data_IF_326627254825
#
_entry.id   IF_326627254825
#
_cell.length_a   1.000
_cell.length_b   1.000
_cell.length_c   1.000
_cell.angle_alpha   90.00
_cell.angle_beta   90.00
_cell.angle_gamma   90.00
#
_symmetry.space_group_name_H-M   'P 1'
#
loop_
_entity.id
_entity.type
_entity.pdbx_description
1 polymer ?
#
# COMPACT_ATOMS: atom_id res chain seq x y z
N UNK A 1 -8.38 4.80 3.33
CA UNK A 1 -7.13 4.82 2.49
C UNK A 1 -7.50 6.43 2.24
N UNK A 2 -6.52 7.23 2.54
CA UNK A 2 -6.16 8.60 2.26
C UNK A 2 -5.36 8.97 1.23
N UNK A 3 -5.85 9.84 0.09
CA UNK A 3 -5.05 10.57 -0.60
C UNK A 3 -4.66 11.75 -0.17
N UNK A 4 -3.69 11.90 -0.89
CA UNK A 4 -2.69 12.67 -0.51
C UNK A 4 -2.14 13.99 -1.72
N UNK A 5 -2.34 15.23 -2.04
CA UNK A 5 -1.76 15.53 -2.95
C UNK A 5 -0.74 16.43 -2.89
N UNK A 6 1.01 16.43 -2.62
CA UNK A 6 2.10 17.08 -2.50
C UNK A 6 1.94 17.92 -3.83
N UNK A 7 1.83 19.59 -3.57
CA UNK A 7 2.39 19.97 -4.65
C UNK A 7 3.90 20.83 -4.22
N UNK A 8 4.76 20.88 -4.97
CA UNK A 8 6.10 21.56 -5.08
C UNK A 8 5.97 22.50 -6.18
N UNK A 9 6.28 23.87 -5.91
CA UNK A 9 7.37 24.91 -6.58
C UNK A 9 8.42 25.08 -6.53
N UNK A 10 9.06 24.12 -7.76
CA UNK A 10 10.06 23.71 -7.55
C UNK A 10 11.57 25.04 -7.83
N UNK A 11 11.36 26.05 -8.60
CA UNK A 11 11.64 27.52 -9.23
C UNK A 11 10.69 28.48 -9.77
N UNK A 12 10.64 29.80 -9.16
CA UNK A 12 10.41 30.83 -9.30
C UNK A 12 11.42 31.67 -10.23
N UNK A 13 12.08 32.19 -11.45
CA UNK A 13 12.93 32.09 -12.41
C UNK A 13 12.73 33.78 -13.03
N UNK A 14 13.28 34.51 -12.64
CA UNK A 14 13.48 35.53 -13.41
C UNK A 14 14.25 35.55 -14.35
N UNK A 15 13.98 35.80 -15.94
CA UNK A 15 15.03 35.89 -17.30
C UNK A 15 15.94 37.10 -16.98
N UNK A 16 17.02 36.85 -18.02
CA UNK A 16 18.63 37.31 -17.93
C UNK A 16 18.33 38.54 -17.72
N UNK A 17 17.31 39.16 -18.93
CA UNK A 17 16.59 40.26 -19.56
C UNK A 17 15.81 41.17 -18.42
N UNK A 18 15.24 40.46 -17.57
CA UNK A 18 14.32 40.52 -16.48
C UNK A 18 12.68 41.16 -16.83
N UNK A 19 12.18 40.91 -18.13
CA UNK A 19 11.23 40.59 -18.92
C UNK A 19 10.01 39.31 -18.68
N UNK A 20 10.84 38.54 -18.14
CA UNK A 20 10.30 37.14 -18.31
C UNK A 20 10.70 36.39 -17.12
N UNK A 21 9.08 35.81 -16.66
CA UNK A 21 9.60 34.74 -15.19
C UNK A 21 9.16 33.42 -15.34
N UNK A 22 9.96 32.47 -14.96
CA UNK A 22 9.76 31.01 -15.42
C UNK A 22 8.94 30.19 -14.38
N UNK A 23 7.71 30.20 -14.02
CA UNK A 23 7.28 29.04 -13.01
C UNK A 23 7.62 27.59 -13.32
N UNK A 24 8.14 26.67 -12.58
CA UNK A 24 8.08 25.56 -12.51
C UNK A 24 7.40 24.70 -11.61
N UNK A 25 6.21 23.63 -11.21
CA UNK A 25 5.60 23.23 -10.56
C UNK A 25 5.91 21.52 -10.79
N UNK A 26 5.99 21.17 -9.62
CA UNK A 26 5.87 19.40 -9.67
C UNK A 26 4.79 19.41 -9.12
N UNK A 27 3.25 18.24 -9.36
CA UNK A 27 2.32 17.52 -8.36
C UNK A 27 2.85 16.38 -8.49
N UNK A 28 2.58 15.75 -7.22
CA UNK A 28 2.77 14.32 -6.51
C UNK A 28 1.29 14.12 -6.08
N UNK A 29 1.07 12.68 -6.51
CA UNK A 29 0.14 11.96 -5.84
C UNK A 29 0.40 10.83 -4.77
N UNK A 30 0.01 10.65 -3.88
CA UNK A 30 0.54 9.71 -2.76
C UNK A 30 -0.59 9.02 -1.97
N UNK A 31 -0.88 7.89 -1.79
CA UNK A 31 -1.96 7.30 -0.73
C UNK A 31 -1.00 6.80 0.48
N UNK A 32 -2.02 6.84 1.35
CA UNK A 32 -1.82 5.91 2.47
C UNK A 32 -2.59 5.01 2.82
N UNK A 33 -1.85 3.65 2.86
CA UNK A 33 -2.70 2.34 2.63
C UNK A 33 -1.40 1.47 3.41
N UNK A 34 -2.19 0.56 4.18
CA UNK A 34 -1.65 -0.78 4.84
C UNK A 34 -0.21 -0.17 5.63
N UNK A 35 -0.48 1.23 6.43
CA UNK A 35 0.72 1.64 7.08
C UNK A 35 1.59 2.15 6.29
N UNK A 36 1.67 2.12 4.95
CA UNK A 36 2.87 2.66 4.18
C UNK A 36 2.22 4.06 3.19
N UNK A 37 3.07 4.83 2.80
CA UNK A 37 3.06 5.94 1.92
C UNK A 37 3.27 5.33 0.43
N UNK A 38 2.04 5.10 -0.69
CA UNK A 38 2.59 5.18 -2.01
C UNK A 38 2.36 5.86 -3.20
N UNK A 39 3.31 6.16 -3.44
CA UNK A 39 3.19 7.36 -4.86
C UNK A 39 2.45 6.40 -5.99
N UNK A 40 1.57 7.75 -6.26
CA UNK A 40 0.43 7.12 -7.11
C UNK A 40 0.92 7.26 -8.86
N UNK A 41 1.06 8.75 -9.10
CA UNK A 41 1.39 9.48 -9.96
C UNK A 41 2.15 10.78 -9.80
N UNK A 42 2.96 11.40 -10.86
CA UNK A 42 4.05 12.57 -10.66
C UNK A 42 3.59 13.22 -12.03
N UNK A 43 2.95 14.56 -12.16
CA UNK A 43 3.61 15.72 -13.02
C UNK A 43 4.45 16.80 -12.87
N UNK A 44 4.98 16.90 -13.65
CA UNK A 44 6.08 18.67 -13.73
C UNK A 44 5.87 19.16 -14.86
N UNK A 45 5.44 20.45 -14.70
CA UNK A 45 5.67 21.14 -15.81
C UNK A 45 6.63 22.76 -15.68
N UNK A 46 6.86 23.36 -16.29
CA UNK A 46 7.35 24.41 -16.44
C UNK A 46 6.63 25.78 -18.07
N UNK A 47 6.22 27.18 -16.78
CA UNK A 47 5.99 28.02 -18.27
C UNK A 47 6.68 29.28 -17.75
N UNK A 48 7.17 29.71 -18.65
CA UNK A 48 7.44 31.35 -19.26
C UNK A 48 6.76 32.13 -19.31
N UNK A 49 6.29 33.56 -18.25
CA UNK A 49 5.32 34.53 -18.86
C UNK A 49 5.82 36.00 -18.95
N UNK A 50 5.37 37.01 -19.21
CA UNK A 50 5.71 38.13 -19.09
C UNK A 50 5.95 38.87 -17.45
N UNK A 51 6.86 39.18 -17.14
CA UNK A 51 7.35 39.93 -15.62
C UNK A 51 7.85 41.42 -15.62
N UNK A 52 6.46 42.10 -15.18
CA UNK A 52 6.99 43.46 -15.00
C UNK A 52 7.24 43.85 -12.63
N UNK A 53 8.51 44.15 -12.53
CA UNK A 53 8.98 44.45 -11.44
C UNK A 53 8.23 44.40 -10.68
N UNK A 54 7.67 43.95 -9.79
CA UNK A 54 6.60 44.30 -8.21
C UNK A 54 5.51 44.12 -9.15
N UNK A 55 5.00 43.48 -10.35
CA UNK A 55 3.58 42.75 -10.65
C UNK A 55 3.76 41.19 -10.22
N UNK A 56 3.05 40.63 -9.29
CA UNK A 56 2.51 39.37 -9.29
C UNK A 56 1.66 38.92 -9.70
N UNK A 57 0.23 39.65 -10.24
CA UNK A 57 -0.50 38.88 -10.59
C UNK A 57 -0.19 38.13 -11.68
N UNK A 58 0.23 38.44 -12.73
CA UNK A 58 0.67 37.37 -13.55
C UNK A 58 1.32 36.23 -13.43
N UNK A 59 1.95 35.91 -12.22
CA UNK A 59 3.01 35.01 -11.87
C UNK A 59 1.92 33.90 -11.13
N UNK A 60 0.85 34.90 -10.28
CA UNK A 60 -0.26 34.12 -9.46
C UNK A 60 -1.14 33.44 -10.94
N UNK A 61 -1.56 33.91 -11.96
CA UNK A 61 -2.27 33.69 -12.95
C UNK A 61 -2.03 32.13 -13.65
N UNK A 62 -0.60 32.67 -14.19
CA UNK A 62 0.46 31.52 -14.46
C UNK A 62 0.75 30.27 -13.40
N UNK A 63 1.01 30.51 -12.31
CA UNK A 63 0.72 29.72 -11.49
C UNK A 63 -0.47 28.61 -11.29
N UNK A 64 -1.74 29.33 -11.47
CA UNK A 64 -2.73 28.79 -11.43
C UNK A 64 -3.47 28.18 -12.54
N UNK A 65 -3.01 28.47 -13.62
CA UNK A 65 -3.28 27.67 -15.16
C UNK A 65 -1.96 26.55 -14.83
N UNK A 66 -1.16 26.84 -14.67
CA UNK A 66 0.10 25.36 -14.35
C UNK A 66 -0.24 24.33 -13.82
N UNK A 67 -1.32 24.66 -12.42
CA UNK A 67 -1.58 23.81 -11.35
C UNK A 67 -3.00 23.14 -11.52
N UNK A 68 -3.54 23.90 -13.12
CA UNK A 68 -4.57 23.14 -13.23
C UNK A 68 -4.03 21.95 -14.63
N UNK A 69 -3.46 22.14 -15.12
CA UNK A 69 -3.27 21.54 -16.28
C UNK A 69 -2.64 20.57 -15.57
N UNK A 70 -1.47 20.24 -14.31
CA UNK A 70 -0.78 19.41 -13.91
C UNK A 70 -2.03 18.60 -13.28
N UNK A 71 -3.06 19.17 -12.61
CA UNK A 71 -4.18 18.23 -12.40
C UNK A 71 -4.70 17.36 -12.69
N UNK A 72 -5.06 17.83 -14.23
CA UNK A 72 -5.87 17.35 -15.20
C UNK A 72 -4.51 16.29 -16.02
N UNK A 73 -3.91 16.73 -15.82
CA UNK A 73 -3.06 15.30 -16.58
C UNK A 73 -2.85 13.76 -15.10
N UNK A 74 -2.51 14.63 -13.95
CA UNK A 74 -2.42 13.44 -13.12
C UNK A 74 -3.24 12.57 -12.85
N UNK A 75 -4.83 13.38 -13.02
CA UNK A 75 -6.27 12.52 -12.59
C UNK A 75 -6.74 11.05 -13.55
N UNK A 76 -5.68 11.00 -14.68
CA UNK A 76 -6.30 9.88 -15.50
C UNK A 76 -4.72 8.76 -15.00
N UNK A 77 -3.97 9.53 -15.02
CA UNK A 77 -2.85 8.32 -14.04
C UNK A 77 -3.03 7.77 -12.78
N UNK A 78 -3.15 8.74 -11.86
CA UNK A 78 -3.91 8.11 -10.80
C UNK A 78 -5.66 6.93 -11.01
N UNK A 79 -6.12 7.57 -11.82
CA UNK A 79 -7.24 6.25 -12.24
C UNK A 79 -6.77 5.39 -12.64
N UNK A 80 -5.76 5.56 -13.47
CA UNK A 80 -5.46 4.46 -14.13
C UNK A 80 -5.17 3.44 -13.21
N UNK A 81 -3.94 3.84 -12.29
CA UNK A 81 -3.26 2.95 -11.03
C UNK A 81 -4.14 2.48 -10.35
N UNK A 82 -5.06 3.02 -9.67
CA UNK A 82 -6.09 2.91 -8.78
C UNK A 82 -6.55 1.24 -9.27
N UNK A 83 -7.30 1.73 -10.73
CA UNK A 83 -7.97 0.65 -11.52
C UNK A 83 -7.27 -0.40 -11.20
N UNK A 84 -5.49 -0.59 -12.25
CA UNK A 84 -4.93 -1.70 -11.81
C UNK A 84 -4.75 -2.21 -10.71
N UNK A 85 -4.70 -1.67 -9.87
CA UNK A 85 -4.08 -2.03 -8.35
C UNK A 85 -5.71 -2.93 -7.92
N UNK A 86 -6.69 -2.10 -8.19
CA UNK A 86 -7.93 -2.96 -8.01
C UNK A 86 -8.07 -4.21 -8.57
N UNK A 87 -8.25 -4.24 -9.75
CA UNK A 87 -8.23 -5.42 -10.68
C UNK A 87 -7.17 -6.49 -9.93
N UNK A 88 -5.67 -6.04 -10.14
CA UNK A 88 -4.91 -6.73 -9.20
C UNK A 88 -5.21 -7.71 -7.87
N UNK A 89 -5.54 -6.72 -6.63
CA UNK A 89 -6.21 -7.13 -5.44
C UNK A 89 -7.56 -7.83 -6.10
N UNK A 90 -8.76 -7.51 -7.03
CA UNK A 90 -9.78 -8.72 -7.49
C UNK A 90 -8.93 -10.00 -7.74
N UNK A 91 -7.99 -10.16 -8.72
CA UNK A 91 -7.56 -11.20 -9.04
C UNK A 91 -6.46 -12.02 -7.89
N UNK A 92 -5.92 -11.35 -6.73
CA UNK A 92 -5.43 -11.74 -5.47
C UNK A 92 -6.87 -12.63 -4.71
N UNK A 93 -7.68 -12.09 -4.65
CA UNK A 93 -8.98 -12.10 -3.86
C UNK A 93 -9.96 -13.63 -4.50
N UNK A 94 -9.62 -13.62 -5.66
CA UNK A 94 -10.35 -14.77 -6.66
C UNK A 94 -9.35 -15.95 -6.84
N UNK A 95 -7.62 -15.98 -6.59
CA UNK A 95 -7.17 -17.16 -6.55
C UNK A 95 -6.55 -17.48 -5.08
N UNK A 96 -6.46 -19.03 -5.26
CA UNK A 96 -5.92 -19.63 -4.09
C UNK A 96 -4.49 -19.42 -3.97
N UNK A 97 -4.07 -18.85 -2.76
CA UNK A 97 -2.56 -18.55 -2.77
C UNK A 97 -2.34 -19.86 -1.31
N UNK A 98 -1.14 -19.92 -1.40
CA UNK A 98 -0.35 -20.83 -0.41
C UNK A 98 0.57 -19.98 0.57
N UNK A 99 -0.32 -19.65 1.18
CA UNK A 99 0.53 -18.80 2.46
C UNK A 99 1.67 -19.83 3.75
N UNK A 100 2.30 -19.20 4.25
CA UNK A 100 3.20 -19.64 5.75
C UNK A 100 3.25 -19.26 6.75
N UNK A 101 2.55 -20.28 7.73
CA UNK A 101 2.70 -19.08 8.68
C UNK A 101 3.17 -19.82 9.68
N UNK A 102 3.98 -19.29 10.65
CA UNK A 102 5.10 -19.07 11.76
C UNK A 102 5.00 -18.60 12.87
N UNK A 103 4.55 -20.14 13.92
CA UNK A 103 3.84 -19.65 15.05
C UNK A 103 5.16 -20.06 16.05
N UNK A 104 5.88 -18.51 15.90
CA UNK A 104 7.19 -18.31 16.72
C UNK A 104 7.25 -18.82 18.31
N UNK A 105 8.03 -19.09 19.14
CA UNK A 105 7.84 -19.53 20.52
C UNK A 105 6.79 -20.87 20.94
N UNK A 106 5.69 -21.16 20.05
CA UNK A 106 4.83 -22.17 20.24
C UNK A 106 5.69 -23.44 20.75
N UNK A 107 5.21 -24.16 21.90
CA UNK A 107 5.40 -25.62 22.77
C UNK A 107 5.31 -26.48 21.52
N UNK A 108 5.75 -27.83 21.87
CA UNK A 108 5.20 -28.32 20.85
C UNK A 108 3.85 -29.31 21.04
N UNK A 109 3.68 -28.98 22.43
CA UNK A 109 1.67 -29.70 22.83
C UNK A 109 1.00 -28.58 22.13
N UNK A 110 1.19 -27.27 22.16
CA UNK A 110 0.59 -26.58 21.50
C UNK A 110 0.22 -26.05 20.12
N UNK A 111 1.48 -26.22 19.27
CA UNK A 111 2.11 -26.73 18.24
C UNK A 111 1.12 -27.82 17.51
N UNK A 112 1.23 -28.69 18.20
CA UNK A 112 0.08 -29.77 17.98
C UNK A 112 -1.12 -29.70 17.64
N UNK A 113 -1.43 -29.11 19.22
CA UNK A 113 -2.76 -28.55 18.84
C UNK A 113 -3.14 -27.69 17.89
N UNK A 114 -2.80 -26.42 17.59
CA UNK A 114 -2.64 -25.00 16.67
C UNK A 114 -2.95 -26.50 14.87
N UNK A 115 -2.12 -27.29 15.14
CA UNK A 115 -2.06 -28.30 13.78
C UNK A 115 -3.20 -28.83 13.31
N UNK A 116 -3.76 -29.46 14.60
CA UNK A 116 -4.75 -30.35 14.55
C UNK A 116 -6.16 -29.48 13.95
N UNK A 117 -6.35 -28.13 14.96
CA UNK A 117 -7.40 -27.14 14.15
C UNK A 117 -7.60 -26.95 12.95
N UNK A 118 -6.05 -26.62 12.65
CA UNK A 118 -5.87 -25.78 10.88
C UNK A 118 -6.16 -26.97 10.33
N UNK A 119 -5.74 -28.42 10.12
CA UNK A 119 -6.50 -29.41 9.33
C UNK A 119 -7.79 -29.42 9.43
N UNK A 120 -8.33 -29.19 10.19
CA UNK A 120 -9.92 -30.09 10.48
C UNK A 120 -10.82 -29.01 10.55
N UNK A 121 -10.44 -27.88 9.96
CA UNK A 121 -11.42 -26.61 10.04
C UNK A 121 -12.27 -26.37 8.99
N UNK A 122 -11.98 -27.31 7.85
CA UNK A 122 -12.65 -26.68 6.46
C UNK A 122 -12.60 -25.59 5.82
N UNK A 123 -12.15 -24.52 6.42
CA UNK A 123 -11.84 -23.09 5.93
C UNK A 123 -11.13 -22.76 4.96
N UNK A 124 -10.24 -23.91 5.18
CA UNK A 124 -8.84 -23.56 4.04
C UNK A 124 -8.35 -25.00 3.43
N UNK A 125 -7.55 -25.18 2.69
CA UNK A 125 -6.93 -26.22 2.49
C UNK A 125 -5.31 -26.69 3.05
N UNK A 126 -5.27 -27.23 4.09
CA UNK A 126 -4.04 -27.98 4.97
C UNK A 126 -3.04 -28.21 3.91
N UNK A 127 -2.06 -27.59 3.74
CA UNK A 127 -1.12 -28.34 2.67
C UNK A 127 0.16 -29.04 3.09
N UNK A 128 0.82 -28.48 3.91
CA UNK A 128 1.37 -28.97 5.10
C UNK A 128 2.49 -28.45 6.58
N UNK A 129 3.52 -28.94 6.96
CA UNK A 129 3.80 -28.63 8.15
C UNK A 129 5.22 -28.75 8.41
N UNK A 130 6.06 -28.03 8.62
CA UNK A 130 7.72 -28.07 9.61
C UNK A 130 7.10 -27.97 11.06
N UNK A 131 7.48 -29.12 11.59
CA UNK A 131 7.27 -29.25 13.25
C UNK A 131 7.82 -28.57 13.54
N UNK A 132 9.58 -28.49 13.11
CA UNK A 132 10.69 -28.06 13.96
C UNK A 132 10.83 -26.55 14.16
N UNK A 133 10.47 -26.23 12.58
CA UNK A 133 9.77 -24.26 12.56
C UNK A 133 8.79 -24.19 13.12
N UNK A 134 7.92 -24.45 13.50
CA UNK A 134 6.66 -24.70 13.90
C UNK A 134 6.04 -23.86 12.73
N UNK A 135 5.89 -24.18 11.51
CA UNK A 135 5.69 -23.46 10.25
C UNK A 135 4.40 -24.44 9.73
N UNK A 136 2.94 -23.47 8.91
CA UNK A 136 2.26 -24.43 8.62
C UNK A 136 1.77 -23.75 7.27
N UNK A 137 1.85 -24.56 5.79
CA UNK A 137 1.59 -24.29 4.58
C UNK A 137 -0.18 -24.39 4.63
N UNK A 138 -0.48 -23.31 4.16
CA UNK A 138 -2.57 -23.21 3.71
C UNK A 138 -2.49 -22.35 2.89
N UNK A 139 -3.08 -23.11 2.16
CA UNK A 139 -3.84 -22.50 0.75
C UNK A 139 -5.02 -21.90 1.47
N UNK A 140 -5.38 -20.61 0.69
CA UNK A 140 -6.66 -19.71 0.85
C UNK A 140 -6.77 -18.84 -0.22
N UNK A 141 -8.30 -18.81 -0.76
CA UNK A 141 -8.69 -17.61 -1.71
C UNK A 141 -8.73 -16.71 -1.07
N UNK A 142 -8.12 -15.70 -1.28
CA UNK A 142 -7.88 -14.22 -0.41
C UNK A 142 -6.49 -13.44 -0.75
N UNK A 143 -6.66 -12.57 -0.07
CA UNK A 143 -5.07 -11.19 0.62
C UNK A 143 -4.54 -12.18 1.44
N UNK A 144 -3.29 -11.67 1.79
CA UNK A 144 -3.06 -12.00 2.95
C UNK A 144 -3.62 -11.22 4.14
N UNK A 145 -4.45 -10.38 3.95
CA UNK A 145 -4.61 -9.69 5.23
C UNK A 145 -6.18 -10.14 5.87
N UNK A 146 -6.90 -10.69 4.27
CA UNK A 146 -8.14 -11.51 4.28
C UNK A 146 -7.88 -13.02 5.73
N UNK A 147 -6.83 -13.30 5.07
CA UNK A 147 -6.19 -14.56 5.75
C UNK A 147 -5.73 -14.93 7.00
N UNK A 148 -4.77 -13.69 7.43
CA UNK A 148 -4.70 -13.23 9.00
C UNK A 148 -5.51 -12.92 9.42
N UNK A 149 -6.32 -12.11 9.49
CA UNK A 149 -7.79 -11.54 10.17
C UNK A 149 -8.53 -12.97 10.58
N UNK A 150 -9.10 -13.68 9.51
CA UNK A 150 -9.88 -15.13 9.73
C UNK A 150 -8.98 -16.03 10.81
N UNK A 151 -7.68 -16.34 10.23
CA UNK A 151 -7.04 -17.50 11.02
C UNK A 151 -6.67 -16.53 12.52
N UNK A 152 -6.11 -15.82 12.98
CA UNK A 152 -6.47 -15.14 14.49
C UNK A 152 -7.86 -15.04 15.18
N UNK A 153 -8.72 -14.74 14.31
CA UNK A 153 -9.89 -14.74 14.71
C UNK A 153 -10.50 -16.36 15.18
N UNK A 154 -10.42 -17.47 14.35
CA UNK A 154 -10.39 -18.68 14.43
C UNK A 154 -9.66 -19.55 15.20
N UNK A 155 -8.22 -19.08 15.81
CA UNK A 155 -7.64 -19.62 16.45
C UNK A 155 -7.76 -19.32 18.18
N UNK A 156 -8.43 -17.81 17.88
CA UNK A 156 -8.63 -17.09 19.31
C UNK A 156 -9.84 -17.56 19.39
N UNK A 157 -11.26 -18.27 18.77
CA UNK A 157 -12.24 -18.63 18.83
C UNK A 157 -12.36 -20.02 19.24
N UNK A 158 -10.99 -20.56 19.25
CA UNK A 158 -10.76 -22.18 19.37
C UNK A 158 -9.80 -21.96 20.95
N UNK A 159 -9.68 -21.06 21.67
CA UNK A 159 -8.91 -20.63 22.56
C UNK A 159 -7.66 -21.31 22.77
N UNK A 160 -6.88 -20.55 21.26
CA UNK A 160 -5.82 -20.56 21.27
C UNK A 160 -5.32 -19.37 21.00
N UNK A 161 -4.83 -18.68 22.51
CA UNK A 161 -3.73 -17.28 21.92
C UNK A 161 -2.44 -17.31 21.29
N UNK A 162 -2.84 -16.68 20.16
CA UNK A 162 -1.40 -17.14 19.01
C UNK A 162 -0.97 -15.29 19.22
N UNK A 163 -1.16 -14.74 19.74
CA UNK A 163 -1.02 -12.88 19.75
C UNK A 163 -1.42 -12.21 18.13
N UNK A 164 -1.16 -11.26 18.21
CA UNK A 164 -1.68 -10.02 16.84
C UNK A 164 -0.39 -10.87 15.61
N UNK A 165 -1.05 -11.20 14.03
CA UNK A 165 -0.30 -11.14 13.27
C UNK A 165 0.99 -10.04 12.93
N UNK A 166 2.08 -10.94 12.65
CA UNK A 166 2.89 -10.11 11.85
C UNK A 166 3.28 -10.58 9.98
N UNK A 167 2.94 -9.75 9.65
CA UNK A 167 3.00 -9.73 7.86
C UNK A 167 3.46 -8.40 7.26
N UNK A 168 3.87 -8.38 6.09
CA UNK A 168 4.05 -7.53 5.11
C UNK A 168 2.87 -7.89 4.38
N UNK A 169 2.36 -6.81 3.68
CA UNK A 169 1.10 -7.53 2.62
C UNK A 169 1.99 -7.51 0.76
N UNK A 170 2.66 -7.55 1.08
CA UNK A 170 3.39 -7.83 -0.56
C UNK A 170 4.38 -9.20 -0.32
N UNK A 171 4.05 -10.38 0.64
CA UNK A 171 4.72 -11.33 1.08
C UNK A 171 3.72 -12.66 1.06
N UNK A 172 3.96 -13.60 1.51
CA UNK A 172 3.25 -14.79 1.52
C UNK A 172 3.21 -15.68 2.98
N UNK A 173 3.78 -14.86 3.99
CA UNK A 173 4.64 -15.13 5.15
C UNK A 173 4.06 -14.37 6.51
N UNK A 174 3.18 -15.33 7.18
CA UNK A 174 2.54 -14.58 8.72
C UNK A 174 3.39 -14.84 9.68
N UNK A 175 3.19 -14.28 11.06
CA UNK A 175 4.48 -14.55 12.31
C UNK A 175 3.55 -14.12 12.95
N UNK A 176 3.06 -15.69 13.95
CA UNK A 176 2.38 -15.57 15.34
C UNK A 176 3.45 -15.29 16.07
N UNK A 177 3.71 -14.24 17.41
CA UNK A 177 4.60 -14.54 18.25
C UNK A 177 3.81 -14.69 19.76
N UNK A 178 3.89 -16.26 19.83
CA UNK A 178 3.58 -17.27 21.02
C UNK A 178 4.41 -16.96 21.94
N UNK A 179 4.13 -16.64 23.30
CA UNK A 179 4.81 -16.45 24.50
C UNK A 179 5.21 -15.19 25.22
N UNK A 180 3.95 -14.16 25.49
CA UNK A 180 3.82 -13.06 26.27
C UNK A 180 3.15 -13.95 27.31
#
# INVERSE_FOLDING_TARGET
ADLLLGVTINTIEPSQDGHLVTIRLTINATLFERGEWVKLASSDAARSLPFEPGGINLIIEGGKVLSRQLAAELEPKIKHKLARRKAAEEVLTETEQVFIVVFKGASKQQFAQIKRRLSDSGRWEYKSTDVRKRTARIAFEGTIDNFADRLEMFLSGAGLEVGLPEYASSQRRIVFNLGQ
#
